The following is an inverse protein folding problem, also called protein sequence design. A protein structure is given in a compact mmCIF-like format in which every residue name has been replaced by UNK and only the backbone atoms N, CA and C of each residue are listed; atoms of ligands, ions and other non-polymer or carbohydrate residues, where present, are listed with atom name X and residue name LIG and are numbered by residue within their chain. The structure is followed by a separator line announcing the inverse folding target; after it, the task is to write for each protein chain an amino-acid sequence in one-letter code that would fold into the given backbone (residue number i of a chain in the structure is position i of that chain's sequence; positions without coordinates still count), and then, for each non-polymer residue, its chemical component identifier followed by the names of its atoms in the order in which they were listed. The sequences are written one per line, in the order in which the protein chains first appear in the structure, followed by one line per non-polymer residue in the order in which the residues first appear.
data_IF_130289722832
#
_entry.id   IF_130289722832
#
_cell.length_a   1.000
_cell.length_b   1.000
_cell.length_c   1.000
_cell.angle_alpha   90.00
_cell.angle_beta   90.00
_cell.angle_gamma   90.00
#
_symmetry.space_group_name_H-M   'P 1'
#
loop_
_entity.id
_entity.type
_entity.pdbx_description
1 polymer ?
#
# COMPACT_ATOMS: atom_id res chain seq x y z
N UNK A 1 -11.56 18.92 -4.74
CA UNK A 1 -11.86 17.36 -4.27
C UNK A 1 -10.83 16.24 -3.50
N UNK A 2 -11.21 15.58 -2.72
CA UNK A 2 -10.05 15.07 -1.36
C UNK A 2 -10.38 13.18 -1.45
N UNK A 3 -9.75 12.73 -0.46
CA UNK A 3 -9.72 11.70 -0.63
C UNK A 3 -10.71 11.02 0.16
N UNK A 4 -11.41 11.78 0.71
CA UNK A 4 -12.35 11.46 2.03
C UNK A 4 -13.66 10.89 0.77
N UNK A 5 -13.46 11.55 -0.25
CA UNK A 5 -14.70 11.37 -1.31
C UNK A 5 -14.57 9.34 -1.13
N UNK A 6 -13.60 8.70 -0.90
CA UNK A 6 -13.55 7.34 -1.72
C UNK A 6 -13.89 6.88 -0.19
N UNK A 7 -14.87 7.15 0.69
CA UNK A 7 -15.12 7.22 2.12
C UNK A 7 -14.18 6.36 2.89
N UNK A 8 -14.17 5.61 4.18
CA UNK A 8 -13.27 5.20 5.40
C UNK A 8 -12.91 3.94 5.37
N UNK A 9 -12.18 3.43 5.99
CA UNK A 9 -12.28 2.32 6.47
C UNK A 9 -11.43 1.84 7.83
N UNK A 10 -11.88 1.29 8.66
CA UNK A 10 -11.01 0.88 9.92
C UNK A 10 -9.64 -0.22 10.29
N UNK A 11 -9.06 0.67 10.49
CA UNK A 11 -8.01 -0.49 10.21
C UNK A 11 -7.34 -0.38 12.09
N UNK A 12 -7.97 -1.68 12.66
CA UNK A 12 -7.81 -1.55 13.95
C UNK A 12 -9.20 -0.09 14.64
N UNK A 13 -8.35 0.49 15.82
CA UNK A 13 -9.50 1.55 16.15
C UNK A 13 -8.54 2.55 15.05
N UNK A 14 -8.09 3.12 14.10
CA UNK A 14 -7.92 3.96 13.61
C UNK A 14 -8.71 4.02 11.89
N UNK A 15 -9.65 4.83 12.09
CA UNK A 15 -10.23 5.31 10.16
C UNK A 15 -9.29 6.26 10.06
N UNK A 16 -9.20 5.32 8.37
CA UNK A 16 -8.15 5.83 7.39
C UNK A 16 -9.06 6.01 6.28
N UNK A 17 -8.81 7.04 5.15
CA UNK A 17 -9.36 7.36 4.18
C UNK A 17 -8.81 5.89 3.50
N UNK A 18 -10.01 5.40 2.13
CA UNK A 18 -9.86 4.36 1.23
C UNK A 18 -8.75 4.56 0.40
N UNK A 19 -8.36 5.92 -0.40
CA UNK A 19 -7.28 6.34 -0.86
C UNK A 19 -6.34 7.16 -0.49
N UNK A 20 -5.30 6.39 -0.41
CA UNK A 20 -3.59 6.57 0.76
C UNK A 20 -2.75 6.95 -0.46
N UNK A 21 -1.64 7.13 0.02
CA UNK A 21 -0.76 7.25 -0.72
C UNK A 21 0.45 6.03 -0.48
N UNK A 22 1.35 5.87 -1.44
CA UNK A 22 2.29 4.80 -1.35
C UNK A 22 3.45 5.46 -1.67
N UNK A 23 4.54 6.05 -0.33
CA UNK A 23 5.99 6.49 -0.85
C UNK A 23 6.93 5.32 -1.27
N UNK A 24 6.53 4.34 -1.60
CA UNK A 24 7.88 3.42 -2.26
C UNK A 24 8.91 4.74 -3.11
N UNK A 25 7.61 5.04 -4.22
CA UNK A 25 8.40 6.32 -5.52
C UNK A 25 9.00 7.23 -4.71
N UNK A 26 9.17 7.56 -3.43
CA UNK A 26 9.65 8.83 -2.70
C UNK A 26 11.46 8.58 -2.87
N UNK A 27 12.19 7.98 -3.23
CA UNK A 27 13.22 6.98 -3.67
C UNK A 27 13.90 7.10 -5.04
N UNK A 28 14.96 6.80 -5.15
CA UNK A 28 15.71 7.05 -6.45
C UNK A 28 15.31 5.54 -7.23
N UNK A 29 16.28 5.91 -8.62
CA UNK A 29 16.04 4.38 -9.13
C UNK A 29 16.12 3.04 -8.43
N UNK A 30 15.55 2.10 -8.97
CA UNK A 30 15.44 1.23 -8.44
C UNK A 30 15.04 0.76 -7.24
N UNK A 31 14.53 1.84 -6.49
CA UNK A 31 13.72 2.12 -5.20
C UNK A 31 15.11 2.18 -4.06
N UNK A 32 16.28 2.76 -4.19
CA UNK A 32 17.73 2.94 -3.51
C UNK A 32 18.16 4.30 -3.82
N UNK A 33 18.37 4.97 -2.36
CA UNK A 33 18.88 5.79 -2.20
C UNK A 33 18.10 7.45 -2.28
N UNK A 34 18.27 8.52 -2.46
CA UNK A 34 17.38 9.92 -2.31
C UNK A 34 16.73 9.87 -3.50
N UNK A 35 16.12 10.49 -3.52
CA UNK A 35 15.54 10.73 -4.90
C UNK A 35 15.99 11.88 -5.99
N UNK A 36 15.48 11.71 -7.29
CA UNK A 36 16.73 13.23 -8.24
C UNK A 36 15.65 14.49 -7.85
N UNK A 37 14.85 14.57 -7.41
CA UNK A 37 14.02 15.98 -7.09
C UNK A 37 13.23 15.59 -6.07
N UNK A 38 14.02 16.24 -5.10
CA UNK A 38 13.65 16.45 -3.45
C UNK A 38 12.84 17.46 -3.37
N UNK A 39 12.59 18.51 -4.09
CA UNK A 39 11.48 19.45 -3.51
C UNK A 39 10.41 19.02 -4.34
N UNK A 40 10.25 19.00 -4.91
CA UNK A 40 8.71 17.44 -5.73
C UNK A 40 8.54 16.95 -5.16
N UNK A 41 9.13 16.12 -4.41
CA UNK A 41 8.91 15.20 -3.26
C UNK A 41 8.49 15.98 -2.18
N UNK A 42 8.82 16.84 -1.49
CA UNK A 42 8.40 17.47 -0.16
C UNK A 42 7.37 18.25 -0.79
N UNK A 43 7.25 18.87 -2.03
CA UNK A 43 5.67 19.58 -2.05
C UNK A 43 4.41 18.13 -2.36
N UNK A 44 4.98 17.30 -3.22
CA UNK A 44 3.62 16.32 -2.72
C UNK A 44 3.66 15.53 -1.20
N UNK A 45 4.70 15.53 -0.91
CA UNK A 45 3.74 15.20 0.63
C UNK A 45 3.87 16.32 1.81
N UNK A 46 3.74 17.55 1.21
CA UNK A 46 3.01 18.60 2.13
C UNK A 46 1.65 19.17 1.74
N UNK A 47 1.24 18.08 0.19
CA UNK A 47 -0.22 18.61 -0.43
C UNK A 47 -1.08 17.55 -0.03
N UNK A 48 -0.57 16.27 1.15
CA UNK A 48 -1.22 15.08 1.61
C UNK A 48 -2.59 15.90 2.31
N UNK A 49 -2.28 16.37 3.51
CA UNK A 49 -3.13 17.08 4.25
C UNK A 49 -4.44 17.63 3.36
N UNK A 50 -3.69 18.37 2.66
CA UNK A 50 -4.86 19.39 2.08
C UNK A 50 -5.78 18.84 1.00
N UNK A 51 -5.46 17.79 1.02
CA UNK A 51 -6.03 16.70 -0.07
C UNK A 51 -7.06 15.70 0.57
N UNK A 52 -7.15 15.67 1.70
CA UNK A 52 -7.71 14.79 2.84
C UNK A 52 -6.99 13.55 2.64
N UNK A 53 -5.38 12.88 2.17
CA UNK A 53 -5.15 12.18 2.62
C UNK A 53 -4.89 11.83 4.19
N UNK A 54 -5.49 10.46 4.72
CA UNK A 54 -4.86 10.16 6.09
C UNK A 54 -3.86 8.94 6.24
N UNK A 55 -3.79 7.93 5.20
CA UNK A 55 -3.52 7.13 4.75
C UNK A 55 -1.92 7.27 4.24
N UNK A 56 -1.14 7.13 4.78
CA UNK A 56 0.78 6.92 4.11
C UNK A 56 1.61 5.56 4.28
N UNK A 57 1.82 5.01 3.43
CA UNK A 57 2.49 3.54 3.45
C UNK A 57 3.86 3.50 2.97
N UNK A 58 4.70 3.18 3.34
CA UNK A 58 6.42 3.41 3.42
C UNK A 58 6.64 1.88 3.90
N UNK A 59 8.05 1.97 3.85
CA UNK A 59 8.58 0.82 4.26
C UNK A 59 10.41 1.05 4.91
N UNK A 60 10.86 0.14 5.16
CA UNK A 60 12.45 0.41 5.96
C UNK A 60 12.80 0.38 4.84
N UNK A 61 12.55 -0.81 4.42
CA UNK A 61 13.69 -0.92 2.70
C UNK A 61 13.36 -0.47 1.70
N UNK A 62 12.44 0.90 1.69
CA UNK A 62 12.36 1.82 0.72
C UNK A 62 13.64 2.88 1.05
N UNK A 63 14.67 3.17 0.31
CA UNK A 63 15.71 3.27 -0.03
C UNK A 63 17.17 3.32 0.91
N UNK A 64 17.26 2.19 1.83
CA UNK A 64 16.86 1.80 2.71
C UNK A 64 16.72 2.87 3.81
N UNK A 65 15.67 3.04 4.60
CA UNK A 65 15.23 4.03 5.17
C UNK A 65 15.01 5.04 4.73
N UNK A 66 14.94 5.76 3.24
CA UNK A 66 15.04 7.09 2.75
C UNK A 66 13.27 7.68 2.76
N UNK A 67 12.64 7.03 2.43
CA UNK A 67 11.52 7.01 2.58
C UNK A 67 10.63 7.61 4.01
N UNK A 68 11.16 6.78 4.93
CA UNK A 68 10.80 6.84 6.06
C UNK A 68 11.05 8.28 6.57
N UNK A 69 12.76 8.66 6.42
CA UNK A 69 13.32 10.33 6.78
C UNK A 69 12.46 11.13 5.65
N UNK A 70 12.08 11.01 4.67
CA UNK A 70 11.21 11.85 3.82
C UNK A 70 9.95 12.45 4.68
N UNK A 71 9.27 11.21 4.36
CA UNK A 71 8.36 11.08 5.24
C UNK A 71 7.73 12.00 7.07
N UNK A 72 8.43 11.33 7.72
CA UNK A 72 9.23 11.77 9.04
C UNK A 72 9.39 13.50 8.63
N UNK A 73 10.38 14.15 7.53
CA UNK A 73 10.55 15.09 7.36
C UNK A 73 9.76 16.41 7.20
N UNK A 74 8.51 15.83 6.08
CA UNK A 74 7.13 16.60 5.99
C UNK A 74 6.25 16.39 6.79
N UNK A 75 5.66 14.90 7.42
CA UNK A 75 4.63 14.96 8.20
C UNK A 75 4.72 14.89 9.49
N UNK A 76 5.53 14.69 10.48
CA UNK A 76 5.87 14.82 11.85
C UNK A 76 5.80 16.08 12.20
N UNK A 77 4.57 16.22 13.55
CA UNK A 77 4.32 14.87 14.51
C UNK A 77 3.12 13.86 13.90
N UNK A 78 2.54 14.06 12.51
CA UNK A 78 1.90 13.02 12.03
C UNK A 78 0.21 13.43 12.17
N UNK A 79 0.06 14.54 12.66
CA UNK A 79 -1.45 14.78 12.92
C UNK A 79 -2.37 14.99 11.57
N UNK A 80 -2.93 13.90 12.11
CA UNK A 80 -4.35 13.59 10.95
C UNK A 80 -3.62 12.33 10.19
N UNK A 81 -2.87 11.84 10.30
CA UNK A 81 -2.13 10.56 9.19
C UNK A 81 -1.69 9.97 10.32
N UNK A 82 -2.41 8.33 9.50
CA UNK A 82 -2.09 7.12 9.86
C UNK A 82 -0.44 6.65 9.03
N UNK A 83 0.66 6.08 9.93
CA UNK A 83 1.55 6.14 9.04
C UNK A 83 1.76 4.64 8.72
N UNK A 84 2.14 3.90 8.08
CA UNK A 84 2.09 2.19 8.00
C UNK A 84 3.73 2.37 7.62
N UNK A 85 4.57 1.21 8.50
CA UNK A 85 5.62 0.70 7.70
C UNK A 85 6.06 -0.90 7.85
N UNK A 86 6.76 -1.37 7.26
CA UNK A 86 6.94 -2.44 6.83
C UNK A 86 8.31 -2.95 7.40
N UNK A 87 9.00 -4.37 7.85
CA UNK A 87 10.17 -4.81 8.05
C UNK A 87 10.17 -6.26 7.29
N UNK A 88 11.52 -7.23 7.38
CA UNK A 88 11.44 -8.29 6.78
C UNK A 88 11.72 -8.64 5.47
N UNK A 89 11.98 -7.45 4.54
CA UNK A 89 12.92 -7.28 3.80
C UNK A 89 13.87 -6.31 3.72
N UNK A 90 15.03 -6.92 3.10
CA UNK A 90 16.12 -5.80 2.86
C UNK A 90 16.51 -5.88 1.56
N UNK A 91 17.49 -4.80 1.00
CA UNK A 91 17.62 -4.36 -0.02
C UNK A 91 19.33 -4.30 -0.38
N UNK A 92 19.83 -5.76 -0.58
CA UNK A 92 20.96 -6.13 -1.12
C UNK A 92 21.75 -5.16 -2.52
N UNK A 93 21.26 -4.62 -3.10
CA UNK A 93 21.47 -3.72 -4.12
C UNK A 93 20.29 -2.95 -4.99
N UNK A 94 20.55 -1.99 -5.95
CA UNK A 94 19.26 -1.59 -6.48
C UNK A 94 18.53 -3.13 -7.41
N UNK A 95 17.57 -2.69 -7.29
CA UNK A 95 16.48 -3.65 -8.11
C UNK A 95 16.66 -5.39 -7.27
N UNK A 96 17.20 -5.28 -6.16
CA UNK A 96 17.26 -6.37 -5.77
C UNK A 96 16.71 -6.55 -4.87
N UNK A 97 15.81 -7.28 -4.07
CA UNK A 97 15.18 -7.54 -2.59
C UNK A 97 14.91 -9.37 -2.31
N UNK A 98 15.44 -9.14 -0.61
CA UNK A 98 15.53 -10.36 -0.14
C UNK A 98 14.68 -10.31 1.15
N UNK A 99 14.82 -11.16 1.30
CA UNK A 99 13.95 -11.43 2.72
C UNK A 99 14.75 -11.77 3.96
N UNK A 100 14.30 -11.37 4.95
CA UNK A 100 15.30 -11.69 6.55
C UNK A 100 14.26 -11.42 7.52
N UNK A 101 13.70 -12.49 7.64
CA UNK A 101 12.52 -13.40 8.92
C UNK A 101 13.11 -13.24 10.02
N UNK A 102 14.18 -13.36 10.37
CA UNK A 102 15.23 -13.73 11.69
C UNK A 102 14.57 -12.75 12.77
N UNK A 103 13.93 -13.38 14.22
CA UNK A 103 13.20 -12.28 14.82
C UNK A 103 14.43 -11.34 15.30
N UNK A 104 15.66 -11.37 15.65
CA UNK A 104 16.34 -10.28 15.36
C UNK A 104 16.51 -9.25 14.71
N UNK A 105 15.85 -10.06 13.34
CA UNK A 105 15.91 -8.66 12.16
C UNK A 105 14.85 -8.11 12.20
N UNK A 106 14.11 -8.76 12.38
CA UNK A 106 13.00 -8.13 12.68
C UNK A 106 12.47 -7.35 13.83
N UNK A 107 13.43 -7.63 15.03
CA UNK A 107 13.00 -6.79 16.09
C UNK A 107 14.13 -5.06 15.85
N UNK A 108 15.49 -5.29 15.56
CA UNK A 108 15.78 -4.56 14.52
C UNK A 108 15.15 -3.43 13.17
N UNK A 109 14.21 -4.19 12.75
CA UNK A 109 13.52 -3.35 11.72
C UNK A 109 12.36 -2.23 12.39
N UNK A 110 11.98 -2.96 13.20
CA UNK A 110 11.14 -2.17 14.33
C UNK A 110 11.52 -1.50 15.05
N UNK A 111 12.25 -1.20 15.82
CA UNK A 111 13.38 -0.21 16.18
C UNK A 111 14.23 0.86 15.33
N UNK A 112 14.45 0.31 14.21
CA UNK A 112 14.78 1.33 13.20
C UNK A 112 13.93 2.30 12.65
N UNK A 113 13.09 1.46 12.60
CA UNK A 113 11.31 2.55 12.13
C UNK A 113 11.05 3.59 13.44
N UNK A 114 11.34 3.17 14.45
CA UNK A 114 10.75 4.00 15.44
C UNK A 114 11.22 4.92 15.35
N UNK A 115 12.98 4.85 15.40
CA UNK A 115 13.67 5.52 15.21
C UNK A 115 13.86 7.34 14.01
N UNK A 116 13.44 6.04 12.99
CA UNK A 116 13.67 6.93 11.61
C UNK A 116 12.20 7.84 11.57
N UNK A 117 11.07 7.04 11.83
CA UNK A 117 9.82 8.22 12.11
C UNK A 117 9.58 8.93 12.78
N UNK A 118 10.92 8.85 14.33
CA UNK A 118 11.01 9.91 15.50
C UNK A 118 9.21 9.98 16.74
N UNK A 119 9.15 8.20 16.51
CA UNK A 119 8.01 7.93 17.21
C UNK A 119 8.07 6.59 18.24
N UNK A 120 7.77 7.07 19.63
CA UNK A 120 7.64 5.75 20.09
C UNK A 120 6.59 4.35 20.18
N UNK A 121 5.31 4.70 19.18
CA UNK A 121 4.76 3.46 19.15
C UNK A 121 4.35 4.02 17.42
N UNK A 122 4.74 2.48 16.25
CA UNK A 122 3.87 2.42 14.96
C UNK A 122 2.83 1.83 15.07
N UNK A 123 1.83 3.14 14.49
CA UNK A 123 0.57 2.83 13.98
C UNK A 123 0.28 1.47 13.09
N UNK A 124 0.41 1.15 12.38
CA UNK A 124 0.92 -0.13 11.61
C UNK A 124 2.25 -0.88 11.01
N UNK A 125 2.70 -1.66 11.50
CA UNK A 125 3.63 -2.32 11.52
C UNK A 125 3.18 -3.54 10.76
N UNK A 126 3.39 -3.81 9.32
CA UNK A 126 3.45 -4.61 8.31
C UNK A 126 5.03 -5.68 7.95
N UNK A 127 4.65 -7.41 8.54
CA UNK A 127 5.66 -8.52 7.72
C UNK A 127 5.35 -7.99 6.27
N UNK A 128 6.69 -7.62 5.59
CA UNK A 128 6.67 -7.51 4.32
C UNK A 128 6.21 -8.23 3.19
N UNK A 129 6.93 -9.53 3.47
CA UNK A 129 7.11 -11.01 3.59
C UNK A 129 7.17 -12.03 4.21
N UNK A 130 6.80 -12.92 4.34
CA UNK A 130 7.49 -14.06 5.17
C UNK A 130 8.43 -14.61 4.71
N UNK A 131 9.43 -14.66 5.31
CA UNK A 131 10.81 -15.33 5.07
C UNK A 131 10.59 -16.68 5.08
N UNK A 132 10.69 -17.57 3.72
CA UNK A 132 10.51 -18.73 3.36
C UNK A 132 11.72 -20.12 4.24
N UNK A 133 12.92 -19.09 4.31
CA UNK A 133 14.09 -19.72 4.78
C UNK A 133 13.81 -19.96 6.94
N UNK A 134 12.96 -19.12 7.11
CA UNK A 134 12.70 -18.96 8.87
C UNK A 134 11.45 -19.60 9.28
N UNK A 135 10.95 -20.54 10.14
CA UNK A 135 10.17 -20.82 10.34
C UNK A 135 8.54 -19.62 10.50
N UNK A 136 7.72 -19.79 10.16
CA UNK A 136 6.78 -18.89 10.35
C UNK A 136 6.29 -18.52 11.32
N UNK A 137 6.40 -19.53 12.35
CA UNK A 137 5.54 -19.41 13.80
C UNK A 137 6.58 -18.41 14.51
N UNK A 138 8.16 -18.67 14.36
CA UNK A 138 9.00 -17.89 14.94
C UNK A 138 8.84 -16.35 14.78
N UNK A 139 8.73 -15.81 13.27
CA UNK A 139 8.59 -14.92 12.96
C UNK A 139 7.07 -14.27 13.56
N UNK A 140 6.15 -14.68 13.82
CA UNK A 140 4.75 -14.49 13.88
C UNK A 140 4.94 -14.39 15.48
N UNK A 141 5.41 -14.84 16.14
CA UNK A 141 5.46 -14.63 17.42
C UNK A 141 6.71 -13.60 18.00
N UNK A 142 7.85 -13.42 17.57
CA UNK A 142 8.57 -12.34 17.83
C UNK A 142 7.75 -10.55 17.74
N UNK A 143 6.73 -10.80 16.05
CA UNK A 143 5.57 -9.71 15.72
C UNK A 143 5.01 -9.19 17.36
N UNK A 144 4.20 -10.77 17.44
CA UNK A 144 3.35 -10.99 18.67
C UNK A 144 3.93 -9.95 19.82
N UNK A 145 5.53 -10.60 20.35
CA UNK A 145 5.81 -9.96 21.63
C UNK A 145 6.67 -8.09 21.40
N UNK A 146 6.19 -7.90 20.09
CA UNK A 146 6.66 -6.40 19.90
C UNK A 146 5.25 -5.73 20.08
N UNK A 147 4.12 -6.06 19.74
CA UNK A 147 2.84 -5.51 19.49
C UNK A 147 2.80 -5.67 20.66
N UNK A 148 3.09 -6.62 21.93
CA UNK A 148 2.48 -6.52 23.63
C UNK A 148 3.51 -5.58 24.54
N UNK A 149 4.79 -5.65 23.61
CA UNK A 149 5.43 -4.34 24.61
C UNK A 149 5.00 -3.33 24.09
N UNK A 150 4.26 -2.87 23.55
CA UNK A 150 3.84 -1.22 22.68
C UNK A 150 4.49 -0.86 21.46
N UNK A 151 5.61 -1.28 21.05
CA UNK A 151 6.10 -1.22 20.35
C UNK A 151 5.76 -0.90 18.44
N UNK A 152 4.45 -2.01 18.44
CA UNK A 152 3.39 -1.81 17.05
C UNK A 152 2.12 -1.58 18.27
N UNK A 153 1.06 -0.37 17.43
CA UNK A 153 0.17 -0.51 17.83
C UNK A 153 -0.88 -1.98 17.22
N UNK A 154 -0.73 -1.75 15.56
CA UNK A 154 -1.29 -3.13 14.77
C UNK A 154 -0.27 -3.23 14.03
N UNK A 155 -0.91 -5.00 13.82
CA UNK A 155 0.02 -5.76 12.84
C UNK A 155 -0.57 -5.95 11.61
N UNK A 156 0.21 -5.68 10.34
CA UNK A 156 -0.47 -6.33 9.00
C UNK A 156 0.00 -7.44 8.25
N UNK A 157 0.12 -8.14 7.26
CA UNK A 157 0.49 -9.01 6.20
C UNK A 157 0.72 -8.30 5.52
N UNK A 158 2.08 -8.78 4.65
CA UNK A 158 1.80 -8.08 2.80
C UNK A 158 2.36 -9.64 2.13
N UNK A 159 1.81 -9.50 0.80
CA UNK A 159 2.31 -10.76 0.05
C UNK A 159 1.85 -12.48 0.50
N UNK A 160 0.71 -12.30 1.38
CA UNK A 160 0.06 -13.61 1.84
C UNK A 160 -0.82 -13.72 1.16
N UNK A 161 -0.90 -15.40 1.09
CA UNK A 161 -1.94 -16.39 1.04
C UNK A 161 -3.06 -16.18 1.78
N UNK A 162 -4.26 -16.87 2.00
CA UNK A 162 -5.40 -17.36 3.05
C UNK A 162 -4.77 -18.12 3.93
N UNK A 163 -3.89 -18.75 3.54
CA UNK A 163 -3.18 -19.51 4.80
C UNK A 163 -3.11 -19.07 5.93
N UNK A 164 -1.68 -18.74 5.37
CA UNK A 164 -0.43 -17.52 6.06
C UNK A 164 -1.30 -16.51 6.74
N UNK A 165 -2.28 -16.08 6.17
CA UNK A 165 -3.53 -15.29 7.16
C UNK A 165 -3.97 -15.72 8.56
N UNK A 166 -4.87 -17.09 8.01
CA UNK A 166 -5.09 -17.72 9.42
C UNK A 166 -4.04 -18.49 9.94
N UNK A 167 -2.44 -18.65 9.60
CA UNK A 167 -1.66 -18.95 10.58
C UNK A 167 -1.23 -17.78 11.11
N UNK A 168 -1.15 -16.34 11.05
CA UNK A 168 -0.58 -15.71 11.95
C UNK A 168 -1.72 -15.32 12.80
N UNK A 169 -3.06 -15.68 12.50
CA UNK A 169 -4.04 -15.04 13.21
C UNK A 169 -4.14 -16.16 14.73
N UNK A 170 -3.50 -16.98 14.80
CA UNK A 170 -3.07 -17.59 15.67
C UNK A 170 -2.11 -17.09 17.20
N UNK A 171 -1.45 -16.34 15.92
CA UNK A 171 -0.41 -15.19 16.87
C UNK A 171 -0.83 -13.94 17.58
N UNK A 172 -1.52 -13.24 16.81
CA UNK A 172 -1.90 -12.01 17.03
C UNK A 172 -3.28 -11.27 16.11
N UNK A 173 -3.95 -10.32 16.19
CA UNK A 173 -5.05 -9.74 15.59
C UNK A 173 -3.94 -9.04 14.11
N UNK A 174 -4.66 -9.70 12.94
CA UNK A 174 -4.28 -9.42 11.66
C UNK A 174 -5.19 -7.93 11.35
N UNK A 175 -4.48 -6.44 11.18
CA UNK A 175 -5.28 -5.34 11.24
C UNK A 175 -5.83 -4.95 9.58
N UNK A 176 -4.53 -5.81 9.06
CA UNK A 176 -4.64 -5.40 7.46
C UNK A 176 -3.96 -6.58 6.75
N UNK A 177 -4.45 -6.41 5.34
CA UNK A 177 -3.82 -7.62 5.00
C UNK A 177 -3.01 -6.62 3.15
N UNK A 178 -1.98 -6.52 2.50
CA UNK A 178 -1.56 -5.65 1.60
C UNK A 178 -0.88 -6.56 0.76
N UNK A 179 -1.89 -7.20 -0.42
CA UNK A 179 -1.16 -7.67 -1.43
C UNK A 179 -1.17 -6.55 -3.16
N UNK A 180 -0.40 -7.20 -4.13
CA UNK A 180 -0.66 -6.83 -5.54
C UNK A 180 -2.17 -6.98 -6.02
N UNK A 181 -2.82 -6.13 -6.02
CA UNK A 181 -3.99 -6.08 -6.54
C UNK A 181 -4.31 -4.82 -7.38
N UNK A 182 -4.82 -5.45 -8.97
CA UNK A 182 -5.33 -4.06 -9.94
C UNK A 182 -6.38 -4.88 -10.63
N UNK A 183 -6.69 -3.75 -11.37
CA UNK A 183 -7.96 -4.35 -12.83
C UNK A 183 -7.63 -5.66 -13.57
N UNK A 184 -6.04 -5.33 -13.67
CA UNK A 184 -5.22 -6.28 -14.53
C UNK A 184 -4.74 -7.53 -14.36
N UNK A 185 -4.21 -7.70 -12.21
CA UNK A 185 -3.78 -8.72 -11.68
C UNK A 185 -4.81 -8.95 -10.77
N UNK A 186 -5.47 -9.99 -10.81
CA UNK A 186 -6.16 -10.10 -10.02
C UNK A 186 -5.98 -11.44 -8.93
N UNK A 187 -4.59 -12.00 -9.15
CA UNK A 187 -4.22 -13.42 -8.15
C UNK A 187 -4.12 -13.40 -7.08
N UNK A 188 -4.81 -11.84 -5.71
CA UNK A 188 -4.89 -12.34 -4.78
C UNK A 188 -6.72 -11.46 -4.64
N UNK A 189 -7.24 -12.02 -5.53
CA UNK A 189 -8.75 -11.78 -5.57
C UNK A 189 -8.93 -13.03 -4.18
N UNK A 190 -9.05 -14.32 -4.09
CA UNK A 190 -9.21 -15.03 -2.85
C UNK A 190 -8.94 -14.38 -1.56
N UNK A 191 -7.55 -13.68 -1.41
CA UNK A 191 -7.30 -12.90 -0.20
C UNK A 191 -8.17 -11.76 -0.25
N UNK A 192 -8.72 -11.10 -1.09
CA UNK A 192 -9.41 -9.87 -0.50
C UNK A 192 -10.52 -10.71 -0.38
N UNK A 193 -11.37 -11.68 -0.98
CA UNK A 193 -12.24 -11.91 -0.36
C UNK A 193 -12.46 -12.68 0.66
N UNK A 194 -11.58 -13.10 1.58
CA UNK A 194 -11.27 -13.53 2.92
C UNK A 194 -11.09 -12.43 4.02
N UNK A 195 -10.78 -11.66 3.51
CA UNK A 195 -10.62 -9.92 4.16
C UNK A 195 -11.65 -9.65 3.95
N UNK A 196 -12.53 -9.21 3.32
CA UNK A 196 -14.07 -9.22 3.68
C UNK A 196 -14.93 -10.09 4.38
N UNK A 197 -14.49 -11.09 4.27
CA UNK A 197 -15.48 -11.94 5.29
C UNK A 197 -15.23 -11.45 6.88
N UNK A 198 -13.42 -11.41 6.84
CA UNK A 198 -13.14 -10.87 8.37
C UNK A 198 -12.94 -9.76 8.84
N UNK A 199 -13.62 -8.37 7.95
CA UNK A 199 -13.70 -6.72 8.11
C UNK A 199 -12.32 -6.88 8.56
N UNK A 200 -11.36 -7.33 7.07
CA UNK A 200 -9.54 -7.00 7.26
C UNK A 200 -9.36 -5.92 6.04
N UNK A 201 -9.24 -4.75 6.17
CA UNK A 201 -8.85 -3.59 5.57
C UNK A 201 -7.78 -4.31 4.25
N UNK A 202 -7.43 -4.41 2.84
CA UNK A 202 -6.99 -5.03 2.14
C UNK A 202 -6.39 -3.89 1.47
N UNK A 203 -4.74 -3.55 1.29
CA UNK A 203 -4.18 -2.57 0.60
C UNK A 203 -4.03 -3.05 -0.34
N UNK A 204 -4.46 -2.19 -1.44
CA UNK A 204 -4.10 -2.80 -3.03
C UNK A 204 -2.63 -1.97 -3.78
N UNK A 205 -1.30 -2.84 -3.39
CA UNK A 205 -0.24 -1.86 -3.91
C UNK A 205 -0.03 -2.01 -5.14
N UNK A 206 0.63 -1.13 -5.71
CA UNK A 206 0.73 -1.35 -7.38
C UNK A 206 -0.55 -0.93 -7.98
N UNK A 207 -1.57 0.00 -7.84
CA UNK A 207 -2.83 -0.44 -8.18
C UNK A 207 -3.07 0.45 -9.77
N UNK A 208 -1.80 1.39 -9.86
CA UNK A 208 -1.42 1.50 -11.29
C UNK A 208 -0.63 0.87 -12.29
N UNK A 209 -0.38 -0.46 -12.12
CA UNK A 209 0.38 -1.41 -12.88
C UNK A 209 1.64 -0.64 -12.73
N UNK A 210 2.12 0.04 -11.99
CA UNK A 210 3.56 0.74 -12.25
C UNK A 210 3.30 1.93 -13.11
N UNK A 211 2.45 2.13 -13.38
CA UNK A 211 2.23 3.28 -14.39
C UNK A 211 1.42 3.14 -15.78
N UNK A 212 1.81 1.77 -15.87
CA UNK A 212 1.00 1.22 -17.24
C UNK A 212 -0.61 1.55 -17.33
N UNK A 213 -1.16 1.35 -16.52
CA UNK A 213 -2.80 1.83 -16.44
C UNK A 213 -3.11 3.81 -16.31
N UNK A 214 -2.12 3.85 -16.13
CA UNK A 214 -2.28 5.44 -15.92
C UNK A 214 -1.93 5.81 -17.41
N UNK A 215 -1.10 5.08 -18.53
CA UNK A 215 -0.61 5.82 -19.26
C UNK A 215 -1.59 6.03 -20.61
N UNK A 216 -1.44 7.38 -21.00
CA UNK A 216 -2.46 7.52 -22.88
C UNK A 216 -3.02 6.56 -23.43
N UNK A 217 -1.69 5.37 -23.72
CA UNK A 217 -1.89 4.22 -24.37
C UNK A 217 -2.51 3.05 -23.76
N UNK A 218 -2.87 3.48 -22.33
CA UNK A 218 -3.48 2.11 -21.49
C UNK A 218 -4.98 1.35 -22.11
N UNK A 219 -4.99 0.43 -21.72
CA UNK A 219 -5.69 -0.42 -22.30
C UNK A 219 -7.46 0.16 -21.85
N UNK A 220 -7.45 0.56 -20.84
CA UNK A 220 -8.37 1.65 -20.07
C UNK A 220 -8.72 2.78 -20.57
N UNK A 221 -7.48 3.12 -22.15
CA UNK A 221 -8.08 4.76 -22.34
C UNK A 221 -9.48 4.54 -23.43
N UNK A 222 -9.99 4.04 -23.83
CA UNK A 222 -11.07 4.44 -24.62
C UNK A 222 -12.29 4.19 -23.69
N UNK A 223 -12.44 3.50 -22.55
CA UNK A 223 -12.72 3.58 -21.95
C UNK A 223 -13.41 4.82 -20.70
N UNK A 224 -11.97 5.21 -19.94
CA UNK A 224 -12.19 6.14 -19.72
C UNK A 224 -12.21 8.02 -20.07
N UNK A 225 -11.79 7.96 -21.29
CA UNK A 225 -12.50 8.66 -22.53
C UNK A 225 -13.93 9.14 -22.44
N UNK A 226 -14.58 7.50 -22.51
CA UNK A 226 -16.30 8.20 -22.58
C UNK A 226 -17.20 8.39 -21.34
N UNK A 227 -15.91 8.13 -19.95
CA UNK A 227 -16.35 8.62 -18.55
C UNK A 227 -15.96 10.32 -18.34
N UNK A 228 -15.21 10.55 -19.81
CA UNK A 228 -14.50 12.23 -19.18
C UNK A 228 -13.51 12.25 -18.16
N UNK A 229 -12.72 10.83 -18.10
CA UNK A 229 -11.68 11.00 -17.13
C UNK A 229 -10.21 10.20 -17.56
N UNK A 230 -9.26 10.23 -16.98
CA UNK A 230 -8.10 9.50 -17.12
C UNK A 230 -7.81 8.12 -16.91
N UNK A 231 -6.83 7.47 -17.26
CA UNK A 231 -7.16 6.05 -17.23
C UNK A 231 -6.79 5.84 -15.80
N UNK A 232 -6.02 6.27 -15.48
CA UNK A 232 -5.48 6.25 -14.22
C UNK A 232 -6.61 6.24 -12.92
N UNK A 233 -6.89 7.10 -13.41
CA UNK A 233 -8.52 7.18 -12.16
C UNK A 233 -9.97 6.35 -12.43
N UNK A 234 -9.66 5.52 -13.79
CA UNK A 234 -10.44 4.87 -14.42
C UNK A 234 -10.25 3.38 -13.35
N UNK A 235 -8.74 3.31 -13.37
CA UNK A 235 -8.04 2.49 -12.41
C UNK A 235 -8.66 2.26 -11.38
N UNK A 236 -8.04 3.49 -10.41
CA UNK A 236 -8.41 3.75 -9.34
C UNK A 236 -10.07 4.00 -8.99
N UNK A 237 -11.03 4.08 -9.38
CA UNK A 237 -12.74 4.13 -9.30
C UNK A 237 -12.90 3.09 -9.29
N UNK A 238 -12.28 1.65 -10.26
CA UNK A 238 -12.56 0.64 -10.33
C UNK A 238 -12.51 -0.13 -9.07
N UNK A 239 -11.38 0.10 -8.51
CA UNK A 239 -10.36 -0.57 -7.18
C UNK A 239 -11.61 0.06 -5.98
N UNK A 240 -11.85 1.21 -6.15
CA UNK A 240 -13.05 1.81 -4.91
C UNK A 240 -14.24 1.21 -4.78
N UNK A 241 -14.47 0.93 -5.92
CA UNK A 241 -15.74 0.31 -6.56
C UNK A 241 -16.17 -1.65 -5.85
N UNK A 242 -14.78 -2.15 -6.22
CA UNK A 242 -14.52 -3.73 -6.24
C UNK A 242 -14.90 -3.77 -4.68
N UNK A 243 -14.94 -2.97 -3.94
CA UNK A 243 -14.94 -3.80 -2.82
C UNK A 243 -14.64 -2.52 -1.50
N UNK A 244 -15.87 -2.04 -0.44
CA UNK A 244 -15.73 -1.13 0.65
C UNK A 244 -14.20 -1.44 1.68
N UNK A 245 -13.33 -2.54 1.15
CA UNK A 245 -12.62 -2.88 2.32
C UNK A 245 -11.18 -2.81 1.20
N UNK A 246 -11.48 -2.30 0.45
CA UNK A 246 -10.08 -1.85 -0.27
C UNK A 246 -9.49 -0.36 0.24
N UNK A 247 -8.47 -0.52 -0.02
CA UNK A 247 -7.22 0.77 0.34
C UNK A 247 -6.36 0.55 -0.68
N UNK A 248 -6.60 1.55 -1.88
CA UNK A 248 -5.91 1.63 -2.67
C UNK A 248 -4.93 2.94 -2.47
N UNK A 249 -3.53 2.43 -2.25
CA UNK A 249 -1.98 3.75 -2.49
C UNK A 249 -1.52 4.06 -3.72
N UNK A 250 -1.57 4.43 -4.33
CA UNK A 250 -0.94 4.97 -5.67
C UNK A 250 0.29 5.99 -4.79
N UNK A 251 1.38 5.78 -5.65
CA UNK A 251 2.55 6.26 -5.57
C UNK A 251 2.56 7.31 -6.31
N UNK A 252 3.59 8.68 -5.96
CA UNK A 252 4.49 9.76 -7.09
C UNK A 252 5.06 10.61 -6.32
N UNK A 253 5.91 11.26 -6.98
CA UNK A 253 7.01 12.39 -6.72
C UNK A 253 6.23 13.27 -7.20
N UNK A 254 5.09 13.38 -8.29
CA UNK A 254 4.82 14.70 -8.95
C UNK A 254 3.02 14.85 -8.63
N UNK A 255 3.57 16.30 -7.80
CA UNK A 255 2.24 17.30 -6.96
C UNK A 255 0.90 16.96 -7.84
N UNK A 256 1.01 17.21 -9.45
CA UNK A 256 0.29 17.28 -10.20
C UNK A 256 -0.91 15.50 -10.34
N UNK A 257 0.01 14.74 -10.67
CA UNK A 257 -0.23 13.09 -10.38
C UNK A 257 -0.71 12.81 -9.06
N UNK A 258 -0.14 13.57 -7.67
CA UNK A 258 -1.27 13.39 -6.63
C UNK A 258 -2.95 13.75 -6.93
N UNK A 259 -2.41 14.77 -6.90
CA UNK A 259 -4.41 15.63 -7.43
C UNK A 259 -4.99 14.83 -8.42
N UNK A 260 -4.75 14.01 -9.57
CA UNK A 260 -5.73 13.43 -10.45
C UNK A 260 -5.18 12.32 -9.77
N UNK A 261 -4.78 11.42 -9.20
CA UNK A 261 -4.91 10.15 -8.12
C UNK A 261 -6.35 10.49 -6.95
N UNK A 262 -6.17 11.72 -6.53
CA UNK A 262 -6.93 11.61 -5.43
C UNK A 262 -8.20 11.92 -6.40
N UNK A 263 -8.20 12.78 -7.37
CA UNK A 263 -9.66 13.35 -7.66
C UNK A 263 -10.48 11.98 -8.07
N UNK A 264 -9.85 11.17 -8.16
CA UNK A 264 -10.33 9.63 -8.76
C UNK A 264 -11.31 9.02 -7.48
N UNK A 265 -11.10 9.55 -6.04
CA UNK A 265 -11.93 9.40 -4.69
C UNK A 265 -13.32 9.82 -5.30
N UNK A 266 -13.39 11.01 -6.05
CA UNK A 266 -15.08 11.57 -6.48
C UNK A 266 -15.78 11.25 -7.51
N UNK A 267 -14.86 9.66 -8.59
CA UNK A 267 -15.60 9.15 -9.41
C UNK A 267 -16.55 7.92 -9.06
N UNK A 268 -17.81 8.14 -9.89
CA UNK A 268 -18.84 7.39 -9.55
C UNK A 268 -19.06 6.45 -10.52
N UNK A 269 -18.74 5.65 -10.54
CA UNK A 269 -18.79 4.74 -11.47
C UNK A 269 -20.20 3.96 -11.56
N UNK A 270 -21.07 3.87 -13.00
CA UNK A 270 -22.63 2.85 -12.50
C UNK A 270 -22.00 1.50 -12.37
N UNK A 271 -22.90 0.47 -12.35
CA UNK A 271 -22.53 -0.81 -13.12
C UNK A 271 -22.56 -1.42 -14.05
N UNK A 272 -22.96 -0.79 -15.43
CA UNK A 272 -22.42 -1.03 -16.58
C UNK A 272 -21.39 -0.08 -16.56
N UNK A 273 -20.48 0.69 -16.29
CA UNK A 273 -19.03 1.33 -16.51
C UNK A 273 -18.09 0.61 -15.77
N UNK A 274 -18.65 0.12 -14.38
CA UNK A 274 -17.84 -0.99 -13.42
C UNK A 274 -17.45 -2.46 -14.38
N UNK A 275 -19.32 -2.97 -15.22
CA UNK A 275 -18.86 -4.18 -15.68
C UNK A 275 -17.77 -4.24 -17.14
N UNK A 276 -17.60 -2.81 -17.73
CA UNK A 276 -16.93 -2.58 -18.60
C UNK A 276 -15.64 -2.55 -18.42
N UNK A 277 -15.24 -2.45 -17.56
CA UNK A 277 -13.80 -2.12 -16.94
C UNK A 277 -13.55 -3.43 -16.48
N UNK A 278 -13.85 -4.01 -15.20
CA UNK A 278 -14.45 -5.43 -15.19
C UNK A 278 -13.55 -6.39 -16.30
N UNK A 279 -14.59 -6.20 -17.60
CA UNK A 279 -14.45 -7.20 -18.74
C UNK A 279 -13.21 -7.13 -19.32
N UNK A 280 -12.62 -5.62 -19.81
CA UNK A 280 -11.51 -5.36 -19.83
C UNK A 280 -10.35 -5.91 -19.44
N UNK A 281 -10.42 -5.68 -17.89
CA UNK A 281 -9.03 -6.14 -17.47
C UNK A 281 -8.95 -7.71 -16.88
N UNK A 282 -10.65 -8.59 -17.18
CA UNK A 282 -10.44 -9.87 -17.18
C UNK A 282 -9.33 -10.17 -18.34
N UNK A 283 -10.12 -9.79 -19.67
CA UNK A 283 -9.75 -10.01 -20.75
C UNK A 283 -8.18 -9.68 -20.88
N UNK A 284 -7.77 -9.21 -20.10
CA UNK A 284 -6.34 -8.48 -20.25
C UNK A 284 -5.23 -9.70 -19.25
N UNK A 285 -5.72 -10.07 -18.18
CA UNK A 285 -5.48 -10.89 -17.21
C UNK A 285 -5.22 -12.24 -17.75
N UNK A 286 -6.01 -12.62 -18.87
CA UNK A 286 -5.77 -13.94 -19.35
C UNK A 286 -4.96 -14.10 -20.47
N UNK A 287 -4.21 -13.05 -20.71
CA UNK A 287 -3.25 -12.78 -22.31
C UNK A 287 -1.94 -12.35 -21.67
N UNK A 288 -1.87 -12.51 -20.05
CA UNK A 288 -0.67 -11.99 -19.22
C UNK A 288 -0.51 -13.86 -18.78
N UNK A 289 0.77 -14.63 -19.72
CA UNK A 289 1.77 -15.43 -19.24
C UNK A 289 1.87 -15.71 -17.96
N UNK A 290 2.08 -16.86 -17.18
CA UNK A 290 2.75 -16.66 -15.78
C UNK A 290 3.88 -16.19 -15.56
N UNK A 291 3.92 -15.26 -14.89
CA UNK A 291 5.69 -15.17 -14.13
C UNK A 291 6.13 -16.10 -14.01
N UNK A 292 7.18 -16.42 -14.26
CA UNK A 292 7.76 -17.59 -13.20
C UNK A 292 7.92 -17.01 -11.76
#
# INVERSE_FOLDING_TARGET
MTAAAAGTVMLGDLAIARLGYGAMRLTGPGVMGPPPDLMAVRETLHALAGLGVTFVDTANSYGPLISELLVRGALHPYHGFVVATKGGLVRPAPYQWATDGRPEALRSAVEGSLKTLGVDRLDLWQLHRIDPNVPADEQFAVIADMQRSGMIRHVGLSNVSVPQIEDARKHFTVASVQNLYHVIDRRSEPVLEHCEQLGIPFIAYYPLATGALAAADSILAPAAAKLGITPGQAALAWLLKRSPWIVAIPGTQNPAHLRENVAAASVQLSDEQFAELERIGKRANLLRTPRP
#
